data_IF_843174487630
#
_entry.id   IF_843174487630
#
_cell.length_a   1.000
_cell.length_b   1.000
_cell.length_c   1.000
_cell.angle_alpha   90.00
_cell.angle_beta   90.00
_cell.angle_gamma   90.00
#
_symmetry.space_group_name_H-M   'P 1'
#
loop_
_entity.id
_entity.type
_entity.pdbx_description
1 polymer ?
#
# COMPACT_ATOMS: atom_id res chain seq x y z
N UNK A 1 -3.50 -27.23 0.93
CA UNK A 1 -4.15 -25.78 0.99
C UNK A 1 -4.80 -25.18 0.13
N UNK A 2 -6.10 -24.34 0.13
CA UNK A 2 -6.43 -23.31 -0.53
C UNK A 2 -6.37 -22.01 -0.78
N UNK A 3 -5.89 -21.09 -1.16
CA UNK A 3 -6.21 -19.46 -1.24
C UNK A 3 -6.88 -19.11 -2.56
N UNK A 4 -7.40 -18.00 -1.87
CA UNK A 4 -8.30 -17.02 -2.88
C UNK A 4 -7.39 -16.26 -3.57
N UNK A 5 -6.41 -15.73 -3.31
CA UNK A 5 -5.34 -15.15 -3.46
C UNK A 5 -3.96 -14.87 -3.10
N UNK A 6 -2.94 -15.23 -4.19
CA UNK A 6 -1.44 -14.97 -3.81
C UNK A 6 -1.11 -13.79 -4.31
N UNK A 7 -0.34 -12.80 -3.09
CA UNK A 7 0.60 -11.84 -3.42
C UNK A 7 1.67 -12.13 -3.57
N UNK A 8 2.68 -11.57 -4.00
CA UNK A 8 4.09 -11.42 -4.54
C UNK A 8 4.97 -10.25 -3.96
N UNK A 9 5.41 -9.91 -2.78
CA UNK A 9 5.80 -9.18 -2.51
C UNK A 9 5.16 -8.37 -1.40
N UNK A 10 5.97 -8.91 0.23
CA UNK A 10 5.51 -7.88 1.22
C UNK A 10 5.89 -6.66 1.88
N UNK A 11 5.81 -5.61 0.55
CA UNK A 11 6.23 -4.16 0.72
C UNK A 11 4.78 -3.59 1.03
N UNK A 12 4.88 -1.96 1.04
CA UNK A 12 3.66 -1.31 1.19
C UNK A 12 2.33 -1.53 0.53
N UNK A 13 2.68 -1.96 -0.92
CA UNK A 13 1.23 -1.86 -1.48
C UNK A 13 1.18 -3.51 -1.34
N UNK A 14 1.67 -4.30 -1.68
CA UNK A 14 1.41 -5.75 -1.17
C UNK A 14 0.81 -5.84 0.27
N UNK A 15 1.51 -5.60 0.98
CA UNK A 15 0.73 -5.88 2.58
C UNK A 15 -0.57 -4.75 2.91
N UNK A 16 -0.72 -3.50 2.02
CA UNK A 16 -1.94 -2.63 1.98
C UNK A 16 -3.32 -3.32 1.09
N UNK A 17 -2.54 -4.48 -0.40
CA UNK A 17 -3.43 -5.22 -0.53
C UNK A 17 -4.27 -6.00 0.09
N UNK A 18 -2.97 -7.13 0.71
CA UNK A 18 -3.40 -8.41 1.28
C UNK A 18 -4.36 -8.01 2.48
N UNK A 19 -4.30 -6.53 3.35
CA UNK A 19 -5.06 -6.21 4.23
C UNK A 19 -6.66 -6.14 3.83
N UNK A 20 -7.31 -5.54 2.50
CA UNK A 20 -7.99 -5.44 2.13
C UNK A 20 -8.77 -6.18 1.65
N UNK A 21 -8.10 -7.75 1.00
CA UNK A 21 -8.09 -8.81 0.66
C UNK A 21 -8.79 -9.61 1.75
N UNK A 22 -8.24 -9.33 3.03
CA UNK A 22 -8.47 -10.06 4.01
C UNK A 22 -9.85 -9.46 4.49
N UNK A 23 -9.83 -8.15 5.18
CA UNK A 23 -11.37 -7.43 5.15
C UNK A 23 -11.99 -7.88 4.42
N UNK A 24 -12.26 -8.70 3.01
CA UNK A 24 -13.25 -9.10 2.46
C UNK A 24 -13.26 -10.29 3.00
N UNK A 25 -13.02 -11.06 3.61
CA UNK A 25 -13.29 -12.48 4.03
C UNK A 25 -12.12 -13.48 2.93
N UNK A 26 -11.63 -12.68 2.84
CA UNK A 26 -10.51 -13.81 1.48
C UNK A 26 -9.57 -14.67 2.32
N UNK A 27 -9.09 -15.48 1.89
CA UNK A 27 -7.40 -16.11 2.57
C UNK A 27 -6.75 -16.07 1.07
N UNK A 28 -5.58 -15.13 1.91
CA UNK A 28 -4.42 -14.43 1.27
C UNK A 28 -3.43 -15.31 1.36
N UNK A 29 -2.09 -15.44 0.95
CA UNK A 29 -0.90 -15.70 1.07
C UNK A 29 -0.29 -14.37 0.53
N UNK A 30 0.35 -14.23 1.04
CA UNK A 30 2.10 -12.91 1.09
C UNK A 30 2.92 -13.68 0.70
N UNK A 31 3.75 -13.75 -0.14
CA UNK A 31 5.09 -13.88 -0.59
C UNK A 31 6.65 -13.18 -0.62
N UNK A 32 7.35 -13.06 0.63
CA UNK A 32 8.42 -12.49 0.17
C UNK A 32 9.45 -12.81 0.46
N UNK A 33 11.02 -12.55 -0.04
CA UNK A 33 11.83 -12.97 -0.37
C UNK A 33 12.74 -12.59 0.60
N UNK A 34 12.78 -11.72 1.26
CA UNK A 34 13.55 -10.53 2.83
C UNK A 34 13.07 -11.14 3.34
N UNK A 35 13.84 -11.85 4.58
CA UNK A 35 13.87 -12.22 6.03
C UNK A 35 12.98 -11.64 6.45
N UNK A 36 12.31 -10.21 6.74
CA UNK A 36 10.94 -9.33 7.26
C UNK A 36 10.67 -8.93 6.02
N UNK A 37 9.15 -8.38 6.10
CA UNK A 37 8.09 -8.19 4.99
C UNK A 37 8.37 -6.95 5.72
N UNK A 38 7.90 -5.28 5.04
CA UNK A 38 8.04 -4.23 5.47
C UNK A 38 9.63 -3.84 4.77
N UNK A 39 10.20 -4.13 4.72
CA UNK A 39 12.10 -3.75 5.18
C UNK A 39 12.33 -2.49 4.49
N UNK A 40 11.61 -1.95 3.32
CA UNK A 40 11.76 -0.37 2.61
C UNK A 40 10.98 0.34 3.27
N UNK A 41 9.82 -0.30 4.28
CA UNK A 41 9.16 0.93 5.18
C UNK A 41 10.14 1.36 6.17
N UNK A 42 10.69 0.68 6.93
CA UNK A 42 11.39 0.64 7.84
C UNK A 42 12.37 1.67 7.76
N UNK A 43 12.64 1.21 6.83
CA UNK A 43 13.83 2.65 7.01
C UNK A 43 13.47 3.75 5.59
N UNK A 44 12.30 3.91 5.38
CA UNK A 44 12.29 5.08 4.44
C UNK A 44 11.43 6.48 5.57
N UNK A 45 11.73 7.86 4.75
CA UNK A 45 11.77 8.97 6.10
C UNK A 45 13.03 8.87 6.96
N UNK A 46 14.19 8.71 6.69
CA UNK A 46 15.35 8.37 7.72
C UNK A 46 14.86 7.68 8.76
N UNK A 47 14.28 6.44 9.02
CA UNK A 47 13.19 5.68 9.87
C UNK A 47 11.69 5.99 10.63
N UNK A 48 11.41 6.89 9.96
CA UNK A 48 10.37 7.18 10.75
C UNK A 48 8.81 7.47 9.79
N UNK A 49 9.23 6.90 8.35
CA UNK A 49 7.81 6.81 7.17
C UNK A 49 7.35 7.99 7.12
N UNK A 50 7.71 8.27 5.80
CA UNK A 50 6.85 9.29 4.95
C UNK A 50 5.89 8.60 4.00
N UNK A 51 4.83 8.35 5.03
CA UNK A 51 4.14 7.66 4.63
C UNK A 51 3.04 8.08 3.57
N UNK A 52 2.75 9.32 3.47
CA UNK A 52 2.23 10.20 2.38
C UNK A 52 1.91 11.30 2.46
N UNK A 53 1.44 12.53 1.31
CA UNK A 53 1.68 13.38 1.60
C UNK A 53 -0.06 13.89 0.86
N UNK A 54 -0.04 14.88 1.58
CA UNK A 54 -1.46 15.91 1.96
C UNK A 54 -1.73 16.58 0.05
N UNK A 55 -0.56 16.95 -0.67
CA UNK A 55 -0.75 17.07 -1.95
C UNK A 55 -0.64 16.26 -2.55
N UNK A 56 -1.39 15.31 -2.66
CA UNK A 56 -0.97 13.61 -2.95
C UNK A 56 -1.88 14.31 -4.69
N UNK A 57 -1.48 13.80 -5.80
CA UNK A 57 -2.22 14.44 -6.73
C UNK A 57 -1.46 13.74 -8.33
N UNK A 58 -2.42 13.76 -9.12
CA UNK A 58 -1.97 12.76 -10.39
C UNK A 58 -0.52 13.83 -11.17
N UNK A 59 -0.55 14.52 -11.46
CA UNK A 59 0.34 15.18 -12.19
C UNK A 59 1.79 15.37 -11.20
N UNK A 60 1.92 14.70 -9.90
CA UNK A 60 3.27 14.40 -9.24
C UNK A 60 3.69 12.90 -9.29
N UNK A 61 2.88 12.22 -10.23
CA UNK A 61 3.26 10.95 -10.75
C UNK A 61 4.19 11.07 -12.08
N UNK A 62 5.03 10.36 -12.69
CA UNK A 62 5.99 10.50 -13.67
C UNK A 62 5.37 8.40 -14.07
N UNK A 63 4.87 8.85 -15.71
CA UNK A 63 4.21 7.60 -15.93
C UNK A 63 4.07 8.16 -18.04
N UNK A 64 4.19 7.49 -18.99
CA UNK A 64 4.52 7.01 -20.05
C UNK A 64 2.54 7.39 -20.42
N UNK A 65 1.60 7.14 -19.37
CA UNK A 65 0.23 7.69 -19.48
C UNK A 65 0.12 8.45 -18.43
N UNK A 66 -0.30 10.06 -18.45
CA UNK A 66 0.01 10.58 -17.78
C UNK A 66 -1.40 10.46 -16.66
N UNK A 67 -2.43 9.83 -17.15
CA UNK A 67 -4.20 9.38 -16.61
C UNK A 67 -3.88 8.27 -15.53
N UNK A 68 -2.51 7.39 -15.95
CA UNK A 68 -2.84 6.06 -15.08
C UNK A 68 -3.09 6.77 -13.37
N UNK A 69 -2.82 7.08 -12.97
CA UNK A 69 -2.54 7.13 -11.24
C UNK A 69 -4.27 7.75 -11.15
N UNK A 70 -4.85 8.64 -11.94
CA UNK A 70 -5.64 9.60 -11.87
C UNK A 70 -7.05 8.63 -10.89
N UNK A 71 -7.33 7.23 -11.61
CA UNK A 71 -8.73 6.87 -11.40
C UNK A 71 -8.09 6.02 -9.32
N UNK A 72 -6.63 5.79 -9.27
CA UNK A 72 -6.24 5.20 -8.07
C UNK A 72 -6.41 6.21 -7.02
N UNK A 73 -6.22 7.63 -7.78
CA UNK A 73 -5.88 8.52 -6.66
C UNK A 73 -7.36 9.09 -6.25
N UNK A 74 -8.17 8.87 -6.65
CA UNK A 74 -9.72 9.40 -7.01
C UNK A 74 -10.12 8.35 -5.49
N UNK A 75 -10.21 7.17 -6.06
CA UNK A 75 -11.15 5.55 -5.34
C UNK A 75 -10.44 5.98 -4.09
N UNK A 76 -9.21 5.97 -3.95
CA UNK A 76 -8.47 6.10 -2.58
C UNK A 76 -7.62 6.99 -1.90
N UNK A 77 -7.84 8.15 -1.03
CA UNK A 77 -6.95 8.97 -1.04
C UNK A 77 -6.18 9.21 -0.04
N UNK A 78 -5.38 10.27 -0.22
CA UNK A 78 -4.15 10.25 1.04
C UNK A 78 -4.40 10.69 2.30
N UNK A 79 -5.96 11.10 2.75
CA UNK A 79 -7.25 11.07 3.96
C UNK A 79 -7.51 9.79 4.35
N UNK A 80 -8.10 8.91 3.05
CA UNK A 80 -8.45 7.44 3.78
C UNK A 80 -7.38 6.93 4.31
N UNK A 81 -5.73 7.10 4.16
CA UNK A 81 -5.18 6.41 4.50
C UNK A 81 -4.37 7.13 6.01
N UNK A 82 -4.92 8.76 5.86
CA UNK A 82 -4.44 9.11 7.32
C UNK A 82 -5.19 8.74 8.15
N UNK A 83 -6.66 8.80 7.63
CA UNK A 83 -7.42 8.35 8.53
C UNK A 83 -7.11 6.65 9.42
N UNK A 84 -7.14 5.77 8.78
CA UNK A 84 -6.74 4.45 8.46
C UNK A 84 -5.18 4.43 9.73
N UNK A 85 -4.38 5.36 9.47
CA UNK A 85 -3.16 5.42 10.48
C UNK A 85 -3.54 6.06 11.97
N UNK A 86 -4.71 7.41 12.13
CA UNK A 86 -5.08 7.38 12.94
C UNK A 86 -6.23 6.75 13.57
N UNK A 87 -6.65 5.92 13.11
CA UNK A 87 -7.08 4.81 14.26
C UNK A 87 -6.39 3.53 14.69
N UNK A 88 -5.41 3.84 14.91
CA UNK A 88 -4.44 2.58 15.15
C UNK A 88 -3.40 3.28 16.01
N UNK A 89 -3.37 4.48 15.83
CA UNK A 89 -2.54 5.51 16.97
C UNK A 89 -3.16 5.79 18.18
#
# INVERSE_FOLDING_TARGET
>A
MSYDAIIIGGGAAGLYCALHAGRRGKRVLVLEHNSEVGAKILISGGGRCNFTNVHAAPDRFISANPHFARLALTCHTQHDFIALVAKHG
#
